data_IF_111124703899
#
_entry.id   IF_111124703899
#
_cell.length_a   1.000
_cell.length_b   1.000
_cell.length_c   1.000
_cell.angle_alpha   90.00
_cell.angle_beta   90.00
_cell.angle_gamma   90.00
#
_symmetry.space_group_name_H-M   'P 1'
#
loop_
_entity.id
_entity.type
_entity.pdbx_description
1 polymer ?
#
# COMPACT_ATOMS: atom_id res chain seq x y z
N UNK A 1 -2.79 -19.63 4.82
CA UNK A 1 -2.09 -18.77 5.06
C UNK A 1 -2.97 -17.91 5.65
N UNK A 2 -3.49 -17.30 7.02
CA UNK A 2 -4.76 -16.51 7.80
C UNK A 2 -4.32 -15.03 6.53
N UNK A 3 -5.14 -14.64 5.62
CA UNK A 3 -5.17 -13.29 5.90
C UNK A 3 -5.62 -12.55 6.27
N UNK A 4 -6.14 -12.80 7.58
CA UNK A 4 -7.45 -11.77 8.29
C UNK A 4 -6.42 -11.48 9.55
N UNK A 5 -5.07 -11.88 9.63
CA UNK A 5 -4.06 -11.85 10.80
C UNK A 5 -3.91 -10.07 10.97
N UNK A 6 -3.82 -9.58 11.76
CA UNK A 6 -3.42 -8.50 12.30
C UNK A 6 -1.70 -8.86 12.42
N UNK A 7 -0.96 -7.99 12.00
CA UNK A 7 -0.18 -7.46 12.22
C UNK A 7 0.57 -7.24 13.32
N UNK A 8 -0.21 -6.13 14.03
CA UNK A 8 0.26 -5.25 14.94
C UNK A 8 0.13 -6.47 16.03
N UNK A 9 -0.10 -7.56 16.40
CA UNK A 9 -0.39 -8.76 17.31
C UNK A 9 1.43 -9.40 16.84
N UNK A 10 2.28 -9.18 15.76
CA UNK A 10 3.58 -10.01 15.62
C UNK A 10 4.12 -8.46 15.82
N UNK A 11 4.17 -7.85 15.86
CA UNK A 11 4.69 -6.49 16.04
C UNK A 11 5.46 -6.42 17.72
N UNK A 12 6.93 -6.02 17.66
CA UNK A 12 7.36 -5.77 19.40
C UNK A 12 7.01 -3.90 19.53
N UNK A 13 7.37 -3.69 18.52
CA UNK A 13 7.36 -2.12 18.66
C UNK A 13 5.91 -1.31 18.55
N UNK A 14 4.83 -1.99 17.70
CA UNK A 14 3.55 -2.09 17.46
C UNK A 14 3.28 -1.21 16.39
N UNK A 15 4.27 -0.88 15.70
CA UNK A 15 3.83 -0.86 13.78
C UNK A 15 5.36 -2.16 13.13
N UNK A 16 4.14 -2.92 12.24
CA UNK A 16 4.40 -4.27 12.12
C UNK A 16 5.25 -3.76 10.62
N UNK A 17 5.22 -3.03 9.86
CA UNK A 17 6.02 -2.62 8.81
C UNK A 17 7.75 -2.27 9.15
N UNK A 18 7.91 -2.60 10.56
CA UNK A 18 9.35 -1.89 11.04
C UNK A 18 9.89 -3.59 11.46
N UNK A 19 9.03 -3.71 12.68
CA UNK A 19 9.49 -5.57 13.19
C UNK A 19 8.79 -6.77 12.88
N UNK A 20 7.46 -6.74 12.15
CA UNK A 20 6.96 -7.44 11.87
C UNK A 20 7.29 -8.92 11.07
N UNK A 21 8.19 -9.65 11.86
CA UNK A 21 8.72 -11.00 10.82
C UNK A 21 7.48 -12.18 10.07
N UNK A 22 6.63 -12.36 10.71
CA UNK A 22 5.05 -12.49 10.04
C UNK A 22 4.81 -11.84 8.92
N UNK A 23 4.99 -10.66 8.81
CA UNK A 23 4.44 -9.88 7.67
C UNK A 23 5.47 -9.93 6.37
N UNK A 24 6.72 -9.61 7.29
CA UNK A 24 7.85 -9.71 6.04
C UNK A 24 8.06 -11.13 5.32
N UNK A 25 7.49 -12.35 6.22
CA UNK A 25 7.87 -13.54 5.32
C UNK A 25 7.05 -13.91 4.81
N UNK A 26 5.79 -13.04 4.49
CA UNK A 26 4.44 -13.47 3.71
C UNK A 26 4.89 -12.51 2.89
N UNK A 27 5.21 -10.99 2.76
CA UNK A 27 5.33 -10.53 1.62
C UNK A 27 6.97 -10.81 0.93
N UNK A 28 8.11 -11.67 1.68
CA UNK A 28 8.86 -12.57 0.83
C UNK A 28 8.08 -13.29 0.20
N UNK A 29 7.26 -14.48 0.42
CA UNK A 29 6.32 -15.19 -0.54
C UNK A 29 5.61 -15.25 -1.74
N UNK A 30 5.03 -13.77 -1.71
CA UNK A 30 4.15 -12.73 -2.18
C UNK A 30 4.82 -12.52 -3.64
N UNK A 31 5.99 -12.05 -3.16
CA UNK A 31 6.58 -11.07 -4.04
C UNK A 31 7.55 -11.35 -4.59
N UNK A 32 8.05 -12.79 -4.13
CA UNK A 32 9.16 -13.43 -5.08
C UNK A 32 8.27 -14.07 -6.04
N UNK A 33 8.83 -13.72 -7.52
CA UNK A 33 7.87 -14.33 -8.57
C UNK A 33 8.52 -13.18 -9.73
N UNK A 34 7.95 -14.30 -10.76
CA UNK A 34 7.89 -13.68 -12.03
C UNK A 34 7.70 -12.15 -12.05
N UNK A 35 8.59 -11.25 -12.93
CA UNK A 35 7.77 -9.60 -12.90
C UNK A 35 7.20 -9.82 -14.60
N UNK A 36 6.71 -8.73 -14.87
CA UNK A 36 6.24 -8.43 -16.09
C UNK A 36 7.21 -8.76 -17.48
N UNK A 37 8.72 -8.43 -17.44
CA UNK A 37 9.55 -8.09 -17.82
C UNK A 37 10.39 -10.13 -18.12
N UNK A 38 9.96 -10.67 -17.65
CA UNK A 38 10.14 -12.40 -17.24
C UNK A 38 11.17 -12.42 -16.50
N UNK A 39 11.95 -11.56 -15.43
CA UNK A 39 12.79 -11.48 -14.68
C UNK A 39 12.25 -12.22 -13.47
N UNK A 40 12.61 -13.31 -12.78
CA UNK A 40 12.50 -14.08 -11.40
C UNK A 40 13.16 -12.58 -10.70
N UNK A 41 11.95 -12.07 -9.48
CA UNK A 41 12.12 -11.41 -8.58
C UNK A 41 12.56 -12.02 -7.00
N UNK A 42 13.39 -12.15 -6.31
CA UNK A 42 13.97 -13.17 -5.77
C UNK A 42 14.00 -12.17 -4.08
N UNK A 43 13.16 -12.21 -3.35
CA UNK A 43 13.12 -11.67 -2.16
C UNK A 43 13.95 -12.09 -1.15
N UNK A 44 14.37 -11.53 -0.37
CA UNK A 44 15.59 -12.23 1.09
C UNK A 44 15.12 -10.92 2.44
N UNK A 45 14.34 -11.42 3.47
CA UNK A 45 14.34 -10.76 4.84
C UNK A 45 15.81 -10.63 5.00
N UNK A 46 15.92 -9.63 5.44
CA UNK A 46 17.83 -9.33 6.52
C UNK A 46 16.85 -8.18 7.53
N UNK A 47 17.75 -7.74 8.23
CA UNK A 47 18.00 -7.21 9.02
C UNK A 47 17.68 -8.15 10.57
N UNK A 48 17.84 -7.63 11.88
CA UNK A 48 17.69 -8.70 12.89
C UNK A 48 17.76 -7.36 13.88
N UNK A 49 16.41 -7.14 15.35
CA UNK A 49 16.03 -6.40 16.27
C UNK A 49 16.05 -4.80 15.69
N UNK A 50 15.05 -4.83 14.88
CA UNK A 50 15.10 -2.86 14.43
C UNK A 50 14.40 -3.30 13.14
N UNK A 51 14.89 -2.32 12.50
CA UNK A 51 13.57 -2.61 10.76
C UNK A 51 13.89 -3.23 9.99
N UNK A 52 13.50 -4.72 9.28
CA UNK A 52 13.25 -5.13 8.56
C UNK A 52 13.62 -4.78 7.17
N UNK A 53 13.97 -5.33 6.24
CA UNK A 53 14.20 -5.30 4.61
C UNK A 53 13.80 -6.51 4.05
N UNK A 54 13.45 -6.39 2.55
CA UNK A 54 13.40 -7.19 1.47
C UNK A 54 14.83 -6.68 0.50
N UNK A 55 15.42 -7.07 0.73
CA UNK A 55 16.86 -7.34 -0.36
C UNK A 55 16.67 -8.19 -1.73
N UNK A 56 16.80 -7.57 -2.66
CA UNK A 56 16.65 -8.47 -3.74
C UNK A 56 18.03 -7.92 -4.76
N UNK A 57 18.04 -8.30 -6.14
CA UNK A 57 19.24 -7.96 -7.04
C UNK A 57 19.28 -6.90 -8.04
N UNK A 58 17.77 -6.61 -8.13
CA UNK A 58 17.36 -5.79 -9.25
C UNK A 58 17.69 -4.19 -8.77
N UNK A 59 16.68 -3.88 -7.67
CA UNK A 59 16.92 -2.90 -7.41
C UNK A 59 16.94 -2.28 -5.73
N UNK A 60 16.89 -1.19 -5.13
CA UNK A 60 17.12 -1.05 -3.94
C UNK A 60 16.00 -1.65 -2.98
N UNK A 61 16.60 -2.14 -1.54
CA UNK A 61 16.14 -2.76 -1.18
C UNK A 61 14.43 -2.50 -0.88
N UNK A 62 13.83 -3.12 -0.53
CA UNK A 62 12.04 -2.77 0.28
C UNK A 62 11.77 -3.27 1.21
N UNK A 63 10.84 -1.96 2.07
CA UNK A 63 10.25 -2.19 3.15
C UNK A 63 9.02 -2.22 3.22
N UNK A 64 8.18 -2.94 4.06
CA UNK A 64 6.94 -2.27 4.38
C UNK A 64 6.49 -1.45 4.25
N UNK A 65 5.00 -1.55 4.14
CA UNK A 65 4.39 -0.17 4.33
C UNK A 65 3.05 -0.47 4.47
N UNK A 66 2.26 -0.03 5.69
CA UNK A 66 0.58 0.12 5.47
C UNK A 66 -0.09 1.08 4.30
N UNK A 67 -0.71 0.62 3.41
CA UNK A 67 -1.23 0.78 2.31
C UNK A 67 -2.18 1.84 2.32
N UNK A 68 -3.22 1.81 3.40
CA UNK A 68 -4.78 2.43 3.30
C UNK A 68 -4.43 3.14 5.13
N UNK A 69 -4.47 4.12 4.91
CA UNK A 69 -4.52 4.94 6.46
C UNK A 69 -6.13 5.15 7.32
N UNK A 70 -6.07 4.34 8.36
CA UNK A 70 -7.50 4.31 9.20
C UNK A 70 -7.94 6.23 9.67
N UNK A 71 -6.85 7.35 9.59
CA UNK A 71 -7.03 8.27 10.33
C UNK A 71 -7.47 8.61 12.12
N UNK A 72 -7.55 7.18 12.50
CA UNK A 72 -8.44 7.86 14.18
C UNK A 72 -6.72 8.14 14.79
N UNK A 73 -7.54 8.97 15.23
CA UNK A 73 -6.46 9.85 16.66
C UNK A 73 -5.55 10.59 15.95
N UNK A 74 -5.29 10.53 14.46
CA UNK A 74 -4.45 11.86 13.30
C UNK A 74 -5.51 13.27 13.53
N UNK A 75 -4.67 14.06 13.18
CA UNK A 75 -5.02 15.74 12.60
C UNK A 75 -5.51 16.05 13.82
N UNK A 76 -4.97 16.33 15.33
CA UNK A 76 -5.68 16.78 16.16
C UNK A 76 -6.41 16.28 16.77
N UNK A 77 -7.10 14.76 16.46
CA UNK A 77 -8.17 14.78 16.63
C UNK A 77 -9.63 14.57 15.63
N UNK A 78 -9.31 15.15 14.41
CA UNK A 78 -10.54 15.54 13.79
C UNK A 78 -11.79 14.93 13.30
N UNK A 79 -11.32 13.99 13.15
CA UNK A 79 -12.29 12.77 12.88
C UNK A 79 -12.83 11.91 14.39
N UNK A 80 -12.93 12.61 15.52
CA UNK A 80 -13.01 11.67 16.57
C UNK A 80 -14.53 11.88 16.69
N UNK A 81 -14.98 10.78 16.92
CA UNK A 81 -17.04 10.62 16.86
C UNK A 81 -17.64 10.37 15.99
N UNK A 82 -17.03 10.88 14.82
CA UNK A 82 -17.56 10.31 13.04
C UNK A 82 -17.76 8.82 12.63
N UNK A 83 -16.69 8.23 13.64
CA UNK A 83 -17.54 6.29 13.28
C UNK A 83 -16.95 6.32 14.76
N UNK A 84 -17.74 4.86 15.14
CA UNK A 84 -18.07 4.49 16.51
C UNK A 84 -16.60 3.66 17.04
N UNK A 85 -15.99 3.37 18.40
CA UNK A 85 -15.03 2.76 18.76
C UNK A 85 -14.97 1.26 18.02
N UNK A 86 -15.80 0.54 18.19
CA UNK A 86 -15.84 -0.98 17.36
C UNK A 86 -15.52 -0.53 16.05
N UNK A 87 -16.12 -0.05 14.97
CA UNK A 87 -15.69 0.28 13.94
C UNK A 87 -14.28 1.22 13.65
N UNK A 88 -13.87 2.05 14.85
CA UNK A 88 -12.40 2.38 15.10
C UNK A 88 -11.70 1.75 14.99
N UNK A 89 -11.27 -0.17 15.48
CA UNK A 89 -10.97 -1.29 16.18
C UNK A 89 -10.79 -2.01 15.28
N UNK A 90 -12.06 -2.54 14.63
CA UNK A 90 -12.33 -2.89 13.30
C UNK A 90 -11.34 -2.08 12.05
N UNK A 91 -11.49 -0.93 11.85
CA UNK A 91 -10.89 -0.23 10.94
C UNK A 91 -9.37 -0.54 10.96
N UNK A 92 -8.55 -0.04 11.98
CA UNK A 92 -7.23 -0.21 12.77
C UNK A 92 -6.58 -1.79 12.22
N UNK A 93 -7.75 -2.87 12.86
CA UNK A 93 -7.45 -4.32 12.55
C UNK A 93 -7.31 -4.66 10.59
N UNK A 94 -8.14 -3.94 9.64
CA UNK A 94 -8.52 -4.55 8.60
C UNK A 94 -7.04 -4.15 8.05
N UNK A 95 -6.66 -2.59 7.78
CA UNK A 95 -5.63 -1.88 7.27
C UNK A 95 -3.97 -2.07 7.72
N UNK A 96 -4.27 -3.83 8.66
CA UNK A 96 -2.85 -4.22 8.94
C UNK A 96 -3.35 -5.82 8.89
N UNK A 97 -4.17 -6.25 8.05
CA UNK A 97 -4.17 -7.02 7.17
C UNK A 97 -3.02 -7.38 5.78
N UNK A 98 -2.78 -8.60 5.19
CA UNK A 98 -2.02 -8.67 4.34
C UNK A 98 -1.96 -7.79 3.16
N UNK A 99 -3.64 -7.39 3.12
CA UNK A 99 -4.55 -6.47 1.72
C UNK A 99 -4.33 -5.31 2.02
N UNK A 100 -3.46 -4.71 3.06
CA UNK A 100 -3.34 -3.31 3.91
C UNK A 100 -2.06 -3.24 3.64
N UNK A 101 -1.33 -3.98 3.12
CA UNK A 101 0.16 -3.69 3.46
C UNK A 101 0.60 -3.66 1.18
N UNK A 102 1.57 -2.98 1.59
CA UNK A 102 2.40 -2.80 0.19
C UNK A 102 4.19 -2.89 0.26
N UNK A 103 4.93 -2.71 -0.36
CA UNK A 103 6.11 -2.90 -0.22
C UNK A 103 6.66 -1.56 -1.36
N UNK A 104 7.57 -0.96 -0.46
CA UNK A 104 8.34 0.42 -1.78
C UNK A 104 9.83 0.03 -1.09
N UNK A 105 10.36 0.98 -2.04
CA UNK A 105 11.77 1.19 -1.93
C UNK A 105 12.24 1.64 -0.37
N UNK A 106 13.03 1.43 0.53
CA UNK A 106 12.85 1.58 1.96
C UNK A 106 14.00 2.79 1.88
N UNK A 107 15.13 3.09 1.03
CA UNK A 107 16.33 4.27 1.55
C UNK A 107 15.83 5.22 0.39
N UNK A 108 16.03 6.60 1.20
CA UNK A 108 16.18 7.62 0.59
C UNK A 108 17.05 7.98 -0.74
N UNK A 109 16.65 8.47 -2.17
CA UNK A 109 17.27 9.40 -2.68
C UNK A 109 16.86 10.42 -3.17
N UNK A 110 17.94 11.31 -2.67
CA UNK A 110 17.83 12.77 -2.45
C UNK A 110 16.63 13.23 -2.74
N UNK A 111 16.18 12.99 -1.05
CA UNK A 111 14.89 13.54 -0.77
C UNK A 111 13.80 12.33 0.11
N UNK A 112 12.69 12.61 0.16
CA UNK A 112 11.66 11.66 0.77
C UNK A 112 11.75 10.50 0.23
N UNK A 113 11.52 9.34 1.04
CA UNK A 113 10.71 7.90 0.58
C UNK A 113 9.79 8.32 0.01
N UNK A 114 9.43 7.35 -0.88
CA UNK A 114 7.77 7.29 -1.81
C UNK A 114 6.86 7.09 -0.39
N UNK A 115 7.04 6.66 0.72
CA UNK A 115 6.02 6.63 2.01
C UNK A 115 5.85 7.96 2.79
N UNK A 116 7.33 8.54 2.80
CA UNK A 116 7.56 10.10 3.50
C UNK A 116 6.46 10.86 2.85
N UNK A 117 7.05 10.61 1.66
CA UNK A 117 6.10 11.93 0.40
C UNK A 117 4.93 11.58 0.28
N UNK A 118 4.57 10.27 0.17
CA UNK A 118 2.87 10.30 -0.02
C UNK A 118 2.37 11.25 1.58
N UNK A 119 2.74 10.47 2.75
CA UNK A 119 2.30 11.43 4.20
C UNK A 119 2.19 12.82 4.29
N UNK A 120 3.31 13.18 4.15
CA UNK A 120 3.82 15.11 3.69
C UNK A 120 2.69 15.87 3.16
N UNK A 121 2.62 15.48 2.06
CA UNK A 121 2.19 15.85 0.97
C UNK A 121 0.70 15.88 1.07
N UNK A 122 0.34 17.34 1.58
CA UNK A 122 -1.08 18.11 1.51
C UNK A 122 -2.07 17.50 0.80
N UNK A 123 -1.51 17.29 -0.34
CA UNK A 123 -2.52 16.70 -1.62
C UNK A 123 -2.55 15.29 -1.52
N UNK A 124 -2.00 14.76 -0.71
CA UNK A 124 -2.78 13.06 -0.55
C UNK A 124 -2.89 12.19 0.48
N UNK A 125 -1.55 13.16 1.60
CA UNK A 125 -2.41 12.66 3.20
C UNK A 125 -2.20 11.45 3.25
N UNK A 126 -1.84 10.29 3.02
CA UNK A 126 -1.14 8.89 2.68
C UNK A 126 -2.91 8.41 1.95
N UNK A 127 -3.39 8.87 1.66
CA UNK A 127 -4.27 8.19 0.82
C UNK A 127 -3.95 7.44 -0.16
N UNK A 128 -4.21 5.95 -0.29
CA UNK A 128 -3.56 5.10 -1.49
C UNK A 128 -4.04 5.28 -2.54
N UNK A 129 -5.71 5.75 -2.71
CA UNK A 129 -6.21 6.00 -4.18
C UNK A 129 -5.77 7.01 -4.64
N UNK A 130 -5.29 8.20 -4.35
CA UNK A 130 -4.35 9.39 -4.74
C UNK A 130 -3.20 8.89 -5.17
N UNK A 131 -2.84 7.90 -4.24
CA UNK A 131 -0.68 7.37 -4.24
C UNK A 131 -0.90 6.79 -5.94
N UNK A 132 -2.01 6.07 -5.73
CA UNK A 132 -2.18 5.03 -6.88
C UNK A 132 -2.33 5.37 -8.21
N UNK A 133 -2.81 6.74 -8.03
CA UNK A 133 -3.19 7.21 -9.47
C UNK A 133 -2.10 8.43 -9.40
N UNK A 134 -1.13 9.13 -8.78
CA UNK A 134 0.17 9.42 -9.42
C UNK A 134 1.25 8.67 -9.68
N UNK A 135 0.99 7.31 -9.39
CA UNK A 135 1.92 6.20 -9.75
C UNK A 135 1.10 5.91 -11.45
N UNK A 136 -0.12 5.73 -12.07
CA UNK A 136 -0.54 5.79 -13.31
C UNK A 136 0.09 6.93 -14.03
N UNK A 137 -0.09 8.07 -13.48
CA UNK A 137 0.19 9.05 -13.99
C UNK A 137 1.15 9.34 -14.54
N UNK A 138 2.38 8.65 -13.36
CA UNK A 138 3.62 8.09 -14.03
C UNK A 138 4.24 7.22 -14.63
N UNK A 139 3.78 6.16 -15.12
CA UNK A 139 4.03 5.61 -16.18
C UNK A 139 3.31 6.48 -17.79
N UNK A 140 2.28 7.14 -17.62
CA UNK A 140 1.90 8.14 -18.45
C UNK A 140 2.87 9.24 -19.05
N UNK A 141 3.66 9.07 -17.86
CA UNK A 141 4.62 10.52 -18.35
C UNK A 141 3.78 12.26 -17.75
N UNK A 142 2.84 11.77 -17.19
CA UNK A 142 2.06 13.01 -16.86
C UNK A 142 1.99 13.59 -15.25
N UNK A 143 2.02 14.88 -15.15
CA UNK A 143 2.45 15.48 -13.80
C UNK A 143 1.07 15.05 -12.53
N UNK A 144 2.26 14.75 -11.24
CA UNK A 144 1.09 14.19 -10.31
C UNK A 144 1.62 15.01 -9.08
N UNK A 145 1.52 15.22 -7.94
CA UNK A 145 1.67 15.61 -6.97
C UNK A 145 2.98 14.84 -6.13
N UNK A 146 3.13 13.33 -6.37
CA UNK A 146 4.38 12.61 -6.43
C UNK A 146 5.11 12.69 -7.54
N UNK A 147 5.02 12.78 -9.02
CA UNK A 147 6.01 13.25 -10.01
C UNK A 147 7.16 12.70 -9.74
N UNK A 148 8.43 14.03 -9.01
CA UNK A 148 9.43 14.07 -8.90
C UNK A 148 9.77 12.98 -7.76
N UNK A 149 9.17 12.60 -6.85
CA UNK A 149 9.43 11.73 -6.22
C UNK A 149 9.33 10.20 -6.63
N UNK A 150 8.47 9.53 -7.41
CA UNK A 150 8.46 8.81 -8.43
C UNK A 150 9.62 8.31 -9.47
N UNK A 151 10.26 9.92 -9.99
CA UNK A 151 11.14 9.86 -11.02
C UNK A 151 12.14 9.50 -9.96
N UNK A 152 12.78 9.92 -8.93
CA UNK A 152 13.73 9.48 -8.39
C UNK A 152 13.81 7.86 -7.62
N UNK A 153 12.42 6.72 -8.00
CA UNK A 153 12.54 5.69 -7.92
C UNK A 153 12.16 5.06 -9.03
N UNK A 154 12.48 5.32 -10.40
CA UNK A 154 11.80 5.08 -11.76
C UNK A 154 12.35 3.72 -12.08
N UNK A 155 13.69 3.04 -11.42
CA UNK A 155 14.31 2.00 -11.27
C UNK A 155 13.09 0.47 -11.00
N UNK A 156 12.53 1.25 -9.25
CA UNK A 156 11.45 0.22 -9.14
C UNK A 156 9.88 0.19 -9.86
N UNK A 157 10.07 1.19 -10.85
CA UNK A 157 8.61 0.95 -11.14
C UNK A 157 8.98 0.60 -12.66
N UNK A 158 10.36 0.44 -13.24
CA UNK A 158 10.61 0.33 -14.47
C UNK A 158 10.64 -1.42 -14.57
N UNK A 159 10.87 -2.55 -13.71
CA UNK A 159 10.59 -3.64 -13.54
C UNK A 159 9.23 -4.29 -13.91
N UNK A 160 8.09 -3.27 -13.40
CA UNK A 160 6.58 -3.64 -13.33
C UNK A 160 6.17 -3.66 -15.30
N UNK A 161 7.20 -2.47 -16.04
CA UNK A 161 6.83 -2.21 -17.46
C UNK A 161 5.41 -1.04 -17.57
N UNK A 162 4.61 -1.54 -17.17
CA UNK A 162 3.55 -0.41 -17.27
C UNK A 162 3.11 -0.74 -15.87
N UNK A 163 1.50 0.39 -15.84
CA UNK A 163 0.63 0.68 -14.51
C UNK A 163 -0.25 -0.41 -14.46
N UNK A 164 -0.79 -1.43 -15.30
CA UNK A 164 -1.44 -2.62 -15.82
C UNK A 164 -0.40 -3.92 -15.07
N UNK A 165 1.15 -3.68 -14.89
CA UNK A 165 1.89 -4.81 -14.65
C UNK A 165 1.94 -4.42 -13.49
N UNK A 166 2.04 -3.01 -12.66
CA UNK A 166 2.46 -3.06 -11.45
C UNK A 166 1.01 -3.04 -10.52
N UNK A 167 -0.05 -3.06 -10.91
CA UNK A 167 -1.30 -3.53 -10.47
C UNK A 167 -1.53 -4.36 -10.34
N UNK A 168 -1.41 -5.65 -11.59
CA UNK A 168 -1.34 -7.02 -11.24
C UNK A 168 -0.26 -7.84 -10.40
N UNK A 169 1.02 -7.63 -10.30
CA UNK A 169 1.97 -8.22 -9.89
C UNK A 169 1.63 -7.51 -8.00
N UNK A 170 0.88 -6.38 -7.62
CA UNK A 170 0.86 -6.24 -6.37
C UNK A 170 -0.46 -6.55 -6.03
N UNK A 171 -1.01 -6.96 -7.02
CA UNK A 171 -2.71 -7.56 -6.75
C UNK A 171 -3.38 -6.92 -6.33
N UNK A 172 -3.77 -5.71 -6.79
CA UNK A 172 -4.49 -4.32 -6.61
C UNK A 172 -5.70 -4.40 -7.47
N UNK A 173 -6.15 -5.42 -8.37
CA UNK A 173 -7.14 -5.14 -9.25
C UNK A 173 -8.13 -4.57 -8.25
N UNK A 174 -8.71 -4.57 -7.13
CA UNK A 174 -9.87 -4.37 -6.69
C UNK A 174 -9.88 -2.92 -5.75
N UNK A 175 -8.64 -2.58 -6.19
CA UNK A 175 -8.13 -0.63 -6.17
C UNK A 175 -8.60 -0.19 -7.72
N UNK A 176 -8.78 -0.70 -8.65
CA UNK A 176 -8.94 -0.23 -10.33
C UNK A 176 -9.84 -0.91 -10.79
N UNK A 177 -11.02 -0.16 -12.00
CA UNK A 177 -11.54 -0.78 -12.58
C UNK A 177 -11.00 -1.49 -13.42
N UNK A 178 -12.21 -2.41 -14.13
CA UNK A 178 -11.56 -3.03 -15.48
C UNK A 178 -11.07 -2.77 -16.72
N UNK A 179 -10.81 -1.30 -16.84
CA UNK A 179 -9.68 -0.17 -17.67
C UNK A 179 -8.59 0.16 -17.09
N UNK A 180 -8.42 -0.36 -15.54
CA UNK A 180 -7.36 0.29 -14.99
C UNK A 180 -7.67 1.25 -14.50
N UNK A 181 -8.55 2.16 -14.56
CA UNK A 181 -8.67 3.32 -13.77
C UNK A 181 -8.73 3.13 -11.99
N UNK A 182 -7.76 3.98 -11.41
CA UNK A 182 -8.31 4.08 -9.78
C UNK A 182 -9.56 3.82 -9.84
N UNK A 183 -9.78 3.76 -8.45
CA UNK A 183 -11.36 3.51 -8.13
C UNK A 183 -11.23 4.35 -6.51
N UNK A 184 -11.35 5.86 -6.80
CA UNK A 184 -11.31 6.90 -5.67
C UNK A 184 -12.18 6.87 -4.37
N UNK A 185 -11.78 6.33 -3.27
CA UNK A 185 -12.08 6.45 -2.13
C UNK A 185 -13.28 7.54 -1.87
N UNK A 186 -13.34 9.03 -1.95
CA UNK A 186 -13.83 10.02 -2.09
C UNK A 186 -13.58 10.64 -3.81
N UNK A 187 -14.48 11.46 -4.11
CA UNK A 187 -14.45 11.95 -5.53
C UNK A 187 -13.22 12.85 -5.56
N UNK A 188 -12.86 12.60 -6.92
CA UNK A 188 -11.25 13.25 -7.35
C UNK A 188 -11.75 14.39 -8.46
N UNK A 189 -11.02 14.90 -8.17
CA UNK A 189 -10.82 16.22 -9.05
C UNK A 189 -9.65 17.19 -9.14
N UNK A 190 -8.89 16.02 -10.03
CA UNK A 190 -7.45 16.27 -10.13
C UNK A 190 -6.60 17.09 -8.91
N UNK A 191 -6.47 16.31 -7.39
CA UNK A 191 -5.87 16.80 -6.82
C UNK A 191 -5.92 18.12 -6.38
N UNK A 192 -6.88 18.81 -6.39
CA UNK A 192 -7.29 20.46 -6.00
C UNK A 192 -8.25 20.16 -4.70
N UNK A 193 -9.31 19.31 -4.37
CA UNK A 193 -9.62 19.39 -3.09
C UNK A 193 -8.53 19.01 -2.19
N UNK A 194 -9.00 18.75 -1.07
CA UNK A 194 -8.45 18.42 0.36
C UNK A 194 -8.40 16.81 0.22
N UNK A 195 -7.98 16.55 0.41
CA UNK A 195 -7.31 14.81 0.50
C UNK A 195 -8.33 14.47 1.35
N UNK A 196 -8.53 14.74 2.45
CA UNK A 196 -9.40 14.10 4.02
C UNK A 196 -11.02 14.46 4.06
N UNK A 197 -11.38 13.47 4.43
CA UNK A 197 -12.77 13.65 4.69
C UNK A 197 -13.39 15.10 5.29
N UNK A 198 -14.17 15.36 4.72
CA UNK A 198 -14.87 16.80 5.12
C UNK A 198 -15.83 16.75 6.33
N UNK A 199 -16.41 15.63 6.44
CA UNK A 199 -17.65 15.35 7.46
C UNK A 199 -17.74 13.63 7.61
N UNK A 200 -18.37 13.33 8.82
CA UNK A 200 -19.07 12.21 8.88
C UNK A 200 -19.65 11.43 8.17
N UNK A 201 -20.38 11.25 7.21
CA UNK A 201 -20.30 10.75 5.87
C UNK A 201 -19.30 10.58 4.52
N UNK A 202 -18.63 11.26 4.24
CA UNK A 202 -17.33 10.88 3.85
C UNK A 202 -16.67 10.11 4.55
N UNK A 203 -16.38 10.32 5.81
CA UNK A 203 -15.30 9.32 6.42
C UNK A 203 -15.90 7.19 6.86
N UNK A 204 -17.33 7.62 6.71
CA UNK A 204 -18.16 6.22 6.60
C UNK A 204 -18.15 5.62 5.50
N UNK A 205 -18.35 6.28 4.17
CA UNK A 205 -17.96 6.03 3.07
C UNK A 205 -16.91 5.80 2.40
N UNK A 206 -15.46 6.69 2.99
CA UNK A 206 -13.98 6.43 2.72
C UNK A 206 -13.96 4.70 3.47
N UNK A 207 -13.84 4.66 5.40
CA UNK A 207 -13.74 3.61 5.71
C UNK A 207 -14.27 2.79 4.96
N UNK A 208 -15.99 1.73 4.57
CA UNK A 208 -16.45 1.62 3.97
C UNK A 208 -15.60 0.57 3.25
N UNK A 209 -15.64 1.23 1.94
CA UNK A 209 -14.95 0.99 0.88
C UNK A 209 -13.74 0.75 0.88
N UNK A 210 -12.66 1.16 1.64
CA UNK A 210 -11.32 0.77 2.13
C UNK A 210 -11.35 -0.86 2.39
N UNK A 211 -12.34 -0.84 3.61
CA UNK A 211 -12.28 -2.02 4.12
C UNK A 211 -12.68 -3.17 3.06
N UNK A 212 -14.03 -3.01 2.11
CA UNK A 212 -14.19 -3.81 1.11
C UNK A 212 -12.95 -4.31 0.25
N UNK A 213 -12.11 -3.38 -0.66
CA UNK A 213 -11.00 -3.59 -0.98
C UNK A 213 -9.94 -3.88 -0.60
N UNK A 214 -9.96 -3.90 0.55
CA UNK A 214 -8.63 -4.65 1.39
C UNK A 214 -9.13 -6.20 1.37
N UNK A 215 -10.16 -6.20 1.84
CA UNK A 215 -11.12 -7.89 2.24
C UNK A 215 -10.84 -8.33 0.35
N UNK A 216 -11.31 -7.63 -0.51
CA UNK A 216 -11.39 -8.28 -1.94
C UNK A 216 -9.96 -8.68 -2.52
N UNK A 217 -8.88 -7.67 -1.72
CA UNK A 217 -7.05 -8.06 -2.10
C UNK A 217 -6.90 -9.00 -1.12
N UNK A 218 -7.77 -9.28 0.10
CA UNK A 218 -7.13 -10.25 0.98
C UNK A 218 -7.44 -12.03 0.63
N UNK A 219 -8.62 -12.15 0.07
CA UNK A 219 -9.38 -13.28 -0.64
C UNK A 219 -8.28 -13.27 -2.35
N UNK A 220 -8.04 -12.42 -2.92
CA UNK A 220 -6.90 -12.36 -4.17
C UNK A 220 -6.02 -13.09 -3.83
N UNK A 221 -5.05 -12.20 -2.76
CA UNK A 221 -3.90 -13.05 -1.91
C UNK A 221 -4.22 -14.30 -1.75
N UNK A 222 -5.02 -15.02 -1.31
CA UNK A 222 -5.36 -16.29 -0.78
C UNK A 222 -5.47 -17.20 -1.63
N UNK A 223 -6.24 -16.57 -2.81
CA UNK A 223 -6.58 -17.71 -4.33
C UNK A 223 -5.19 -17.49 -5.16
N UNK A 224 -5.05 -16.62 -4.72
CA UNK A 224 -3.44 -16.87 -5.47
C UNK A 224 -2.23 -17.59 -5.26
N UNK A 225 -2.39 -17.75 -3.72
CA UNK A 225 -1.48 -18.93 -2.88
C UNK A 225 -1.87 -20.37 -3.29
N UNK A 226 -2.84 -20.56 -3.12
CA UNK A 226 -3.55 -21.52 -3.49
C UNK A 226 -2.88 -22.32 -4.38
N UNK A 227 -3.59 -21.55 -5.62
CA UNK A 227 -2.91 -21.80 -7.53
C UNK A 227 -1.72 -22.17 -7.24
N UNK A 228 -0.69 -21.65 -6.14
CA UNK A 228 0.93 -21.84 -6.25
C UNK A 228 1.22 -23.39 -5.85
N UNK A 229 0.37 -23.55 -4.80
CA UNK A 229 0.71 -25.36 -4.22
C UNK A 229 0.47 -26.80 -5.29
N UNK A 230 -0.93 -26.50 -5.82
CA UNK A 230 -1.30 -27.44 -6.82
C UNK A 230 -0.38 -27.28 -8.24
N UNK A 231 0.69 -26.01 -8.54
CA UNK A 231 1.85 -26.51 -9.89
C UNK A 231 2.89 -26.84 -9.31
#
# INVERSE_FOLDING_TARGET
MNVEYDYRKDSKCGDPDIDSLKLYNIQKILWSKVLPNKQHFNLTKIGNSGRLLLKNNLIDNLSSDRMCPHFVNKYNGKFKGWISEAEEEEFKRKVRTIGGHIVFPAHRKDGFTINQARGINRKICDRFDLTLECIRRFYEKEKSPLYKTLKRYSEFFDIFLDFKGFVDFFLLQDFVNKNYQVLFTIPFDDFERKPLPLNANEYQEYKSLIIEQIDKRNLRVLRGMNKKVYK
#
